data_IF_491880843962
#
_entry.id   IF_491880843962
#
_cell.length_a   1.000
_cell.length_b   1.000
_cell.length_c   1.000
_cell.angle_alpha   90.00
_cell.angle_beta   90.00
_cell.angle_gamma   90.00
#
_symmetry.space_group_name_H-M   'P 1'
#
loop_
_entity.id
_entity.type
_entity.pdbx_description
1 polymer ?
#
# COMPACT_ATOMS: atom_id res chain seq x y z
N UNK A 1 -3.25 -0.19 -22.45
CA UNK A 1 -3.30 0.82 -23.82
C UNK A 1 -4.95 0.74 -24.25
N UNK A 2 -5.77 1.65 -23.95
CA UNK A 2 -7.22 1.74 -23.95
C UNK A 2 -7.00 1.43 -25.82
N UNK A 3 -8.10 0.55 -26.08
CA UNK A 3 -8.62 0.49 -27.62
C UNK A 3 -8.99 1.87 -28.27
N UNK A 4 -9.00 1.96 -29.72
CA UNK A 4 -9.41 3.04 -30.09
C UNK A 4 -10.97 2.98 -30.50
N UNK A 5 -11.31 1.82 -29.93
CA UNK A 5 -13.10 2.08 -29.94
C UNK A 5 -13.35 2.80 -28.53
N UNK A 6 -12.70 2.68 -27.81
CA UNK A 6 -13.09 3.57 -26.20
C UNK A 6 -12.94 4.94 -26.59
N UNK A 7 -12.02 5.66 -27.53
CA UNK A 7 -12.01 7.03 -27.81
C UNK A 7 -12.87 7.13 -28.76
N UNK A 8 -13.32 6.09 -29.49
CA UNK A 8 -14.89 6.75 -29.80
C UNK A 8 -16.10 7.11 -29.64
N UNK A 9 -16.20 6.35 -28.63
CA UNK A 9 -17.63 6.08 -27.42
C UNK A 9 -17.41 7.33 -26.69
N UNK A 10 -16.81 7.84 -26.73
CA UNK A 10 -16.29 9.16 -26.18
C UNK A 10 -16.47 10.43 -26.76
N UNK A 11 -16.42 10.58 -27.72
CA UNK A 11 -15.96 10.99 -28.55
C UNK A 11 -17.94 11.60 -29.46
N UNK A 12 -18.44 10.06 -29.19
CA UNK A 12 -20.24 10.21 -29.00
C UNK A 12 -20.96 10.70 -28.29
N UNK A 13 -20.79 10.57 -26.67
CA UNK A 13 -21.25 10.86 -25.73
C UNK A 13 -20.84 11.94 -25.21
N UNK A 14 -21.64 13.12 -26.03
CA UNK A 14 -21.31 14.69 -25.37
C UNK A 14 -22.45 15.25 -24.90
N UNK A 15 -23.59 14.41 -24.24
CA UNK A 15 -24.44 14.38 -22.87
C UNK A 15 -24.01 13.80 -21.62
N UNK A 16 -24.36 15.07 -20.07
CA UNK A 16 -24.25 14.88 -19.28
C UNK A 16 -22.62 14.96 -18.51
N UNK A 17 -22.57 15.60 -17.37
CA UNK A 17 -22.23 15.60 -15.95
C UNK A 17 -23.14 15.53 -15.37
N UNK A 18 -23.31 15.31 -14.08
CA UNK A 18 -22.25 15.30 -12.84
C UNK A 18 -22.06 13.67 -12.66
N UNK A 19 -21.08 13.16 -12.27
CA UNK A 19 -20.51 12.20 -11.64
C UNK A 19 -21.59 11.77 -10.26
N UNK A 20 -21.83 10.50 -10.83
CA UNK A 20 -22.17 9.58 -9.54
C UNK A 20 -22.72 8.37 -10.12
N UNK A 21 -22.32 7.26 -10.19
CA UNK A 21 -22.83 5.95 -9.89
C UNK A 21 -21.95 4.79 -10.58
N UNK A 22 -20.84 4.53 -9.61
CA UNK A 22 -20.06 3.10 -9.73
C UNK A 22 -21.08 1.97 -9.32
N UNK A 23 -21.90 1.56 -10.08
CA UNK A 23 -22.75 -0.02 -9.54
C UNK A 23 -22.89 -0.32 -11.28
N UNK A 24 -22.48 -2.23 -11.36
CA UNK A 24 -22.97 -3.03 -12.12
C UNK A 24 -22.81 -2.94 -13.61
N UNK A 25 -21.68 -3.53 -13.95
CA UNK A 25 -21.36 -4.36 -15.27
C UNK A 25 -20.36 -5.28 -15.09
N UNK A 26 -21.10 -6.50 -15.59
CA UNK A 26 -20.43 -7.91 -15.34
C UNK A 26 -19.08 -7.66 -16.16
N UNK A 27 -17.88 -9.21 -15.46
CA UNK A 27 -17.28 -8.96 -16.87
C UNK A 27 -17.19 -9.49 -18.14
N UNK A 28 -17.18 -9.00 -19.21
CA UNK A 28 -17.21 -9.43 -20.63
C UNK A 28 -16.44 -10.75 -21.26
N UNK A 29 -16.92 -11.62 -20.96
CA UNK A 29 -16.59 -12.86 -21.13
C UNK A 29 -16.90 -12.56 -22.80
N UNK A 30 -15.89 -13.07 -23.84
CA UNK A 30 -15.82 -13.24 -25.64
C UNK A 30 -16.52 -14.04 -25.89
N UNK A 31 -18.17 -13.55 -26.49
CA UNK A 31 -18.53 -14.21 -27.27
C UNK A 31 -18.64 -14.45 -28.60
N UNK A 32 -17.87 -15.24 -28.40
CA UNK A 32 -17.61 -16.07 -29.92
C UNK A 32 -18.87 -15.99 -31.01
N UNK A 33 -18.85 -14.87 -32.11
CA UNK A 33 -20.01 -15.85 -33.31
C UNK A 33 -19.68 -14.51 -34.91
N UNK A 34 -19.69 -15.08 -35.86
CA UNK A 34 -18.72 -15.80 -37.06
C UNK A 34 -18.69 -14.29 -37.88
N UNK A 35 -17.95 -14.20 -38.54
CA UNK A 35 -17.94 -13.69 -39.89
C UNK A 35 -18.71 -12.26 -40.72
N UNK A 36 -18.33 -11.22 -39.70
CA UNK A 36 -18.37 -9.75 -40.43
C UNK A 36 -17.43 -9.07 -39.75
N UNK A 37 -16.59 -9.39 -38.74
CA UNK A 37 -15.51 -8.02 -38.52
C UNK A 37 -14.51 -7.47 -39.35
N UNK A 38 -14.32 -7.98 -40.55
CA UNK A 38 -12.88 -8.06 -41.30
C UNK A 38 -13.31 -5.91 -41.66
N UNK A 39 -14.41 -5.82 -42.41
CA UNK A 39 -14.97 -4.64 -43.15
C UNK A 39 -14.90 -3.47 -42.04
N UNK A 40 -15.36 -3.56 -40.74
CA UNK A 40 -15.78 -2.71 -39.63
C UNK A 40 -14.40 -2.18 -38.98
N UNK A 41 -13.20 -2.76 -39.12
CA UNK A 41 -11.79 -2.71 -38.72
C UNK A 41 -11.17 -1.42 -39.44
N UNK A 42 -10.82 -1.53 -40.58
CA UNK A 42 -10.33 -0.86 -41.82
C UNK A 42 -10.86 0.22 -41.89
N UNK A 43 -11.85 0.96 -41.13
CA UNK A 43 -12.30 2.45 -41.33
C UNK A 43 -11.92 2.83 -40.12
N UNK A 44 -10.91 2.82 -39.24
CA UNK A 44 -10.70 2.97 -38.03
C UNK A 44 -9.45 3.87 -37.96
N UNK A 45 -8.27 3.64 -39.14
CA UNK A 45 -7.24 4.17 -38.82
C UNK A 45 -6.93 5.42 -38.61
N UNK A 46 -7.55 6.47 -38.87
CA UNK A 46 -7.69 7.69 -39.08
C UNK A 46 -8.88 8.27 -38.05
N UNK A 47 -8.88 8.89 -36.86
CA UNK A 47 -9.28 9.27 -35.93
C UNK A 47 -9.62 10.74 -36.44
N UNK A 48 -8.71 11.13 -37.23
CA UNK A 48 -9.20 12.84 -37.16
C UNK A 48 -10.00 12.38 -38.83
N UNK A 49 -10.02 11.80 -40.37
CA UNK A 49 -10.69 11.59 -40.98
C UNK A 49 -12.63 11.83 -40.69
N UNK A 50 -12.33 10.40 -39.58
CA UNK A 50 -13.62 10.49 -38.75
C UNK A 50 -14.13 11.45 -38.45
N UNK A 51 -13.34 11.96 -37.36
CA UNK A 51 -13.90 13.19 -36.77
C UNK A 51 -14.69 14.58 -37.81
N UNK A 52 -13.60 14.69 -38.78
CA UNK A 52 -13.84 15.59 -39.70
C UNK A 52 -15.32 15.38 -40.91
N UNK A 53 -15.23 13.90 -41.40
CA UNK A 53 -16.28 13.33 -42.27
C UNK A 53 -17.62 13.19 -41.26
N UNK A 54 -17.72 13.60 -40.21
CA UNK A 54 -18.56 13.41 -39.13
C UNK A 54 -18.77 14.90 -38.95
N UNK A 55 -18.52 16.16 -39.09
CA UNK A 55 -19.20 17.03 -38.67
C UNK A 55 -18.40 17.28 -37.83
N UNK A 56 -18.01 16.54 -36.37
CA UNK A 56 -17.58 17.26 -35.14
C UNK A 56 -17.06 18.32 -35.01
N UNK A 57 -16.14 18.44 -35.76
CA UNK A 57 -15.31 19.65 -36.13
C UNK A 57 -15.13 19.97 -37.37
N UNK A 58 -15.03 21.29 -37.43
CA UNK A 58 -15.01 22.05 -38.42
C UNK A 58 -13.68 23.14 -39.16
N UNK A 59 -12.38 23.43 -38.14
CA UNK A 59 -11.44 23.63 -38.71
C UNK A 59 -9.98 22.92 -37.65
N UNK A 60 -8.93 22.53 -38.19
CA UNK A 60 -7.83 22.30 -37.39
C UNK A 60 -7.55 22.73 -35.62
N UNK A 61 -7.77 23.98 -35.45
CA UNK A 61 -7.66 24.75 -34.45
C UNK A 61 -8.80 23.98 -33.49
N UNK A 62 -10.07 23.31 -33.65
CA UNK A 62 -11.57 22.98 -32.65
C UNK A 62 -10.73 21.33 -32.98
N UNK A 63 -10.40 20.88 -33.78
CA UNK A 63 -9.56 19.40 -33.98
C UNK A 63 -8.03 19.20 -32.73
N UNK A 64 -7.61 19.66 -32.64
CA UNK A 64 -6.33 20.17 -31.94
C UNK A 64 -7.18 20.28 -30.35
N UNK A 65 -7.54 21.38 -30.04
CA UNK A 65 -8.31 21.05 -29.08
C UNK A 65 -9.19 19.97 -28.58
N UNK A 66 -10.28 19.76 -28.82
CA UNK A 66 -10.82 18.51 -29.02
C UNK A 66 -9.62 17.16 -28.59
N UNK A 67 -8.99 16.66 -29.40
CA UNK A 67 -8.10 15.95 -29.16
C UNK A 67 -7.08 16.08 -27.68
N UNK A 68 -6.96 17.52 -27.48
CA UNK A 68 -6.08 18.10 -26.04
C UNK A 68 -7.06 17.42 -24.91
N UNK A 69 -8.69 17.84 -25.06
CA UNK A 69 -9.52 17.57 -24.12
C UNK A 69 -9.85 16.32 -24.02
N UNK A 70 -9.73 15.39 -24.80
CA UNK A 70 -9.70 13.83 -24.86
C UNK A 70 -8.65 13.42 -24.14
N UNK A 71 -7.70 13.88 -24.63
CA UNK A 71 -6.33 13.07 -24.17
C UNK A 71 -6.03 13.56 -22.70
N UNK A 72 -6.66 14.66 -21.81
CA UNK A 72 -6.72 15.13 -20.49
C UNK A 72 -7.61 13.99 -19.72
N UNK A 73 -8.60 14.36 -20.54
CA UNK A 73 -9.70 13.20 -19.70
C UNK A 73 -9.62 11.75 -19.70
N UNK A 74 -8.81 11.03 -20.78
CA UNK A 74 -8.25 9.81 -20.91
C UNK A 74 -7.27 9.51 -20.04
N UNK A 75 -6.44 10.35 -19.72
CA UNK A 75 -4.87 10.70 -18.61
C UNK A 75 -5.37 10.56 -17.37
N UNK A 76 -6.56 11.43 -17.23
CA UNK A 76 -7.34 11.60 -15.87
C UNK A 76 -7.83 10.60 -15.21
N UNK A 77 -8.87 9.49 -16.39
CA UNK A 77 -9.41 8.29 -16.17
C UNK A 77 -8.33 7.57 -15.98
N UNK A 78 -7.18 7.04 -16.92
CA UNK A 78 -6.63 5.80 -16.17
C UNK A 78 -5.64 6.27 -14.79
N UNK A 79 -5.04 8.14 -14.86
CA UNK A 79 -4.76 8.06 -13.16
C UNK A 79 -5.99 6.96 -12.11
N UNK A 80 -7.03 7.52 -12.17
CA UNK A 80 -7.78 7.27 -11.17
C UNK A 80 -8.02 5.65 -11.04
N UNK A 81 -8.23 5.35 -12.59
CA UNK A 81 -8.06 3.63 -12.44
C UNK A 81 -6.70 2.96 -11.97
N UNK A 82 -5.69 3.94 -12.16
CA UNK A 82 -4.24 3.59 -11.38
C UNK A 82 -4.29 3.92 -10.29
N UNK A 83 -5.21 4.02 -9.88
CA UNK A 83 -5.31 4.65 -7.92
C UNK A 83 -6.08 3.67 -7.28
N UNK A 84 -5.93 1.91 -7.28
CA UNK A 84 -6.54 0.98 -7.05
C UNK A 84 -5.90 0.91 -5.46
N UNK A 85 -6.72 1.84 -4.40
CA UNK A 85 -6.71 2.12 -3.46
C UNK A 85 -4.89 1.91 -2.71
N UNK A 86 -4.29 1.75 -3.40
CA UNK A 86 -3.04 1.28 -2.44
C UNK A 86 -2.31 2.51 -2.23
N UNK A 87 -2.31 3.81 -2.85
CA UNK A 87 -1.88 5.53 -3.20
C UNK A 87 -2.37 5.78 -1.71
N UNK A 88 -3.87 5.51 -0.96
CA UNK A 88 -3.93 5.82 0.52
C UNK A 88 -3.26 5.30 1.46
N UNK A 89 -2.59 4.08 1.40
CA UNK A 89 -1.79 3.10 2.12
C UNK A 89 -0.91 3.70 2.12
N UNK A 90 -0.08 3.85 0.97
CA UNK A 90 1.58 4.82 0.70
C UNK A 90 1.20 5.83 1.98
N UNK A 91 0.87 6.76 1.24
CA UNK A 91 0.25 7.80 2.45
C UNK A 91 0.33 8.06 3.41
N UNK A 92 -0.45 6.97 4.41
CA UNK A 92 -0.96 6.28 5.71
C UNK A 92 0.59 5.91 6.39
N UNK A 93 1.06 5.27 5.65
CA UNK A 93 2.26 4.41 5.84
C UNK A 93 3.48 5.70 5.90
N UNK A 94 3.72 6.85 5.06
CA UNK A 94 4.13 7.84 5.45
C UNK A 94 4.17 8.62 6.15
N UNK A 95 3.37 8.67 6.61
CA UNK A 95 2.26 9.62 7.82
C UNK A 95 2.90 8.60 9.28
N UNK A 96 2.05 7.84 9.15
CA UNK A 96 2.98 6.46 10.24
C UNK A 96 4.39 6.77 10.75
N UNK A 97 5.00 6.78 9.79
CA UNK A 97 6.61 6.92 9.83
C UNK A 97 6.98 8.65 10.29
N UNK A 98 6.47 9.18 10.10
CA UNK A 98 6.51 10.45 10.00
C UNK A 98 6.09 10.83 11.63
N UNK A 99 4.94 10.19 11.89
CA UNK A 99 4.43 10.65 13.50
C UNK A 99 5.21 10.22 14.59
N UNK A 100 5.83 8.50 14.22
CA UNK A 100 6.33 8.14 15.63
C UNK A 100 7.48 8.85 15.89
N UNK A 101 8.65 9.23 14.99
CA UNK A 101 9.38 10.04 15.74
C UNK A 101 9.43 11.57 16.09
N UNK A 102 7.90 11.99 15.84
CA UNK A 102 7.89 13.16 15.79
C UNK A 102 7.10 13.22 17.59
N UNK A 103 6.62 12.02 17.34
CA UNK A 103 5.71 11.83 19.12
C UNK A 103 6.87 11.36 19.91
N UNK A 104 7.84 10.25 19.43
CA UNK A 104 8.41 9.95 20.62
C UNK A 104 9.77 11.50 21.13
N UNK A 105 9.76 12.23 20.18
CA UNK A 105 10.54 13.14 20.50
C UNK A 105 9.96 14.34 21.71
N UNK A 106 8.69 14.62 20.87
CA UNK A 106 8.26 15.25 21.57
C UNK A 106 7.54 15.16 23.20
N UNK A 107 7.23 13.88 23.19
CA UNK A 107 7.29 12.66 24.46
C UNK A 107 8.43 13.43 25.80
N UNK A 108 9.92 12.46 24.90
CA UNK A 108 10.87 12.66 25.50
C UNK A 108 10.75 14.40 25.91
N UNK A 109 10.85 15.39 25.51
CA UNK A 109 11.04 16.47 25.79
C UNK A 109 9.97 17.28 26.98
N UNK A 110 9.20 16.59 26.79
CA UNK A 110 7.99 16.50 27.84
C UNK A 110 8.20 16.29 29.21
N UNK A 111 8.69 15.01 28.84
CA UNK A 111 9.04 14.05 29.97
C UNK A 111 10.75 14.70 30.81
N UNK A 112 11.51 15.47 29.98
CA UNK A 112 12.50 16.63 30.75
C UNK A 112 12.00 16.99 31.52
N UNK A 113 11.04 18.35 30.86
CA UNK A 113 10.42 19.12 32.03
C UNK A 113 9.71 18.40 32.69
N UNK A 114 9.02 17.72 32.70
CA UNK A 114 8.13 17.05 33.84
C UNK A 114 8.94 16.79 34.86
N UNK A 115 10.84 16.03 34.57
CA UNK A 115 11.54 15.87 35.71
C UNK A 115 11.86 16.91 36.84
N UNK A 116 11.31 17.62 36.22
CA UNK A 116 11.50 19.06 37.77
C UNK A 116 10.21 19.24 38.73
N UNK A 117 9.21 18.04 38.70
CA UNK A 117 8.72 17.73 39.32
C UNK A 117 8.49 16.73 39.53
N UNK A 118 8.82 15.67 38.89
CA UNK A 118 9.00 14.06 39.58
C UNK A 118 10.10 13.33 38.35
N UNK A 119 10.79 12.83 39.49
CA UNK A 119 12.38 12.39 39.29
C UNK A 119 12.06 10.62 38.70
N UNK A 120 11.05 10.08 39.02
CA UNK A 120 11.40 8.46 38.69
C UNK A 120 9.83 8.07 36.98
N UNK A 121 9.44 9.29 36.33
CA UNK A 121 8.67 9.00 35.23
C UNK A 121 9.51 8.77 34.04
N UNK A 122 9.17 7.40 33.61
CA UNK A 122 9.66 6.91 32.03
C UNK A 122 8.56 7.60 31.01
N UNK A 123 8.90 8.06 29.88
CA UNK A 123 8.30 8.69 29.07
C UNK A 123 7.00 7.43 28.01
N UNK A 124 6.00 7.85 28.68
CA UNK A 124 4.89 6.21 28.30
C UNK A 124 3.71 7.56 27.73
N UNK A 125 2.97 7.02 27.10
CA UNK A 125 1.41 6.94 26.54
C UNK A 125 0.70 7.12 28.20
N UNK A 126 0.84 6.09 28.78
CA UNK A 126 0.24 5.97 30.02
C UNK A 126 0.56 7.32 31.59
N UNK A 127 2.05 7.39 30.88
CA UNK A 127 2.30 8.28 31.83
C UNK A 127 2.40 9.76 31.33
N UNK A 128 2.24 10.32 30.12
CA UNK A 128 1.28 11.71 29.83
C UNK A 128 0.04 11.68 30.27
N UNK A 129 -0.78 10.74 30.33
CA UNK A 129 -2.08 10.45 31.47
C UNK A 129 -1.78 11.01 32.60
N UNK A 130 -1.20 10.32 33.63
CA UNK A 130 -0.88 11.04 35.06
C UNK A 130 0.11 11.97 35.24
N UNK A 131 0.82 12.47 34.59
CA UNK A 131 0.97 14.27 34.06
C UNK A 131 -0.29 15.43 34.08
N UNK A 132 -1.34 14.62 33.47
CA UNK A 132 -2.64 15.36 33.16
C UNK A 132 -3.31 15.35 34.36
N UNK A 133 -3.20 14.71 35.38
CA UNK A 133 -3.70 14.63 36.57
C UNK A 133 -3.72 15.32 37.65
N UNK A 134 -2.75 15.55 37.84
CA UNK A 134 -1.61 16.20 38.45
C UNK A 134 -1.68 17.93 38.46
N UNK A 135 -2.16 18.78 39.91
CA UNK A 135 -2.59 20.13 39.93
C UNK A 135 -1.60 21.16 39.40
N UNK A 136 -0.07 20.63 39.90
CA UNK A 136 1.04 21.87 40.39
C UNK A 136 1.86 21.75 39.05
N UNK A 137 1.24 21.88 38.00
CA UNK A 137 2.21 21.88 36.50
C UNK A 137 1.28 23.17 35.85
N UNK A 138 2.40 23.86 35.22
CA UNK A 138 2.43 24.81 34.55
C UNK A 138 1.44 24.63 33.39
N UNK A 139 0.61 25.70 33.12
CA UNK A 139 -0.64 25.46 31.96
C UNK A 139 -0.49 25.06 30.71
N UNK A 140 0.85 25.35 30.08
CA UNK A 140 1.55 25.51 28.78
C UNK A 140 1.75 23.57 29.01
N UNK A 141 2.59 23.58 29.96
CA UNK A 141 3.00 21.95 30.20
C UNK A 141 2.10 21.27 29.97
N UNK A 142 0.30 21.43 30.60
CA UNK A 142 -0.54 20.86 30.47
C UNK A 142 -1.05 20.65 28.75
N UNK A 143 -1.14 21.78 28.53
CA UNK A 143 -1.76 21.91 26.79
C UNK A 143 -0.79 21.19 26.04
N UNK A 144 0.45 20.94 26.27
CA UNK A 144 1.64 20.34 25.40
C UNK A 144 0.72 18.40 25.85
N UNK A 145 1.28 18.06 27.22
CA UNK A 145 0.09 16.38 27.24
C UNK A 145 -1.16 16.75 26.71
N UNK A 146 -1.89 17.13 26.35
CA UNK A 146 -3.29 17.11 26.08
C UNK A 146 -3.26 16.76 24.24
N UNK A 147 -2.48 18.00 23.85
CA UNK A 147 -1.73 17.55 22.03
C UNK A 147 -1.48 16.18 22.22
N UNK A 148 -0.31 16.07 23.03
CA UNK A 148 0.58 14.70 22.74
C UNK A 148 -0.62 13.58 23.09
N UNK A 149 -1.64 13.46 23.93
CA UNK A 149 -2.32 12.25 23.71
C UNK A 149 -3.04 12.27 22.66
N UNK A 150 -4.04 13.36 22.11
CA UNK A 150 -4.03 13.32 21.41
C UNK A 150 -3.69 13.01 20.03
N UNK A 151 -2.18 13.09 20.00
CA UNK A 151 -1.64 12.65 18.97
C UNK A 151 -1.34 10.78 19.32
N UNK A 152 -1.68 10.33 20.26
CA UNK A 152 -1.02 9.28 20.49
C UNK A 152 -2.20 8.44 20.05
N UNK A 153 -3.52 9.15 19.94
CA UNK A 153 -4.76 8.59 19.64
C UNK A 153 -5.06 8.56 18.53
N UNK A 154 -4.52 9.69 17.37
CA UNK A 154 -4.18 9.59 16.28
C UNK A 154 -3.64 8.84 15.54
N UNK A 155 -2.51 8.17 16.32
CA UNK A 155 -1.33 7.38 15.69
C UNK A 155 -2.33 5.52 15.78
N UNK A 156 -3.22 5.51 16.51
CA UNK A 156 -3.54 4.20 16.73
C UNK A 156 -5.19 4.18 15.58
N UNK A 157 -5.44 5.15 15.36
CA UNK A 157 -6.69 5.18 14.57
C UNK A 157 -5.87 4.90 13.41
N UNK A 158 -4.96 5.85 12.71
CA UNK A 158 -3.94 5.53 11.54
C UNK A 158 -3.54 3.86 11.94
N UNK A 159 -2.88 3.23 12.82
CA UNK A 159 -2.60 2.06 12.49
C UNK A 159 -3.65 1.14 11.79
N UNK A 160 -4.93 1.29 12.65
CA UNK A 160 -6.47 0.52 12.69
C UNK A 160 -6.49 0.54 11.14
N UNK A 161 -6.74 2.08 10.53
CA UNK A 161 -6.81 2.34 9.33
C UNK A 161 -5.99 1.66 8.71
N UNK A 162 -5.07 1.73 8.60
CA UNK A 162 -3.71 0.92 7.83
C UNK A 162 -3.92 -0.82 8.08
N UNK A 163 -4.36 -1.44 8.91
CA UNK A 163 -4.10 -2.65 8.56
C UNK A 163 -5.96 -2.72 7.92
N UNK A 164 -6.95 -2.47 8.36
CA UNK A 164 -8.02 -2.78 7.73
C UNK A 164 -8.14 -2.21 6.22
N UNK A 165 -7.68 -1.61 5.54
CA UNK A 165 -7.60 -0.89 4.15
C UNK A 165 -6.29 -1.93 3.48
N UNK A 166 -5.43 -2.23 4.03
CA UNK A 166 -4.50 -3.48 3.52
C UNK A 166 -4.89 -4.87 3.55
N UNK A 167 -6.22 -5.05 3.99
CA UNK A 167 -6.77 -6.53 4.45
C UNK A 167 -7.86 -6.36 2.72
N UNK A 168 -8.54 -5.51 3.16
CA UNK A 168 -9.54 -5.18 1.50
C UNK A 168 -8.51 -5.19 0.11
N UNK A 169 -7.23 -4.62 0.45
CA UNK A 169 -6.28 -4.82 -0.98
C UNK A 169 -5.59 -5.82 -1.24
N UNK A 170 -4.93 -6.57 -0.03
CA UNK A 170 -3.85 -7.08 -0.24
C UNK A 170 -4.40 -8.14 0.94
N UNK A 171 -4.78 -9.14 0.83
CA UNK A 171 -5.70 -9.80 1.62
C UNK A 171 -4.64 -11.23 1.89
N UNK A 172 -3.78 -11.98 0.87
CA UNK A 172 -3.13 -13.26 0.83
C UNK A 172 -1.95 -12.37 1.31
N UNK A 173 -1.77 -11.21 1.24
CA UNK A 173 -0.39 -10.83 1.85
C UNK A 173 -0.24 -10.56 3.36
N UNK A 174 -1.29 -9.74 3.61
CA UNK A 174 -2.15 -9.49 5.48
C UNK A 174 -2.34 -10.89 5.69
N UNK A 175 -2.67 -11.88 5.45
CA UNK A 175 -3.03 -13.36 6.16
C UNK A 175 -1.19 -13.38 6.45
N UNK A 176 0.10 -13.33 5.91
CA UNK A 176 1.09 -14.38 5.82
C UNK A 176 1.86 -13.14 6.69
N UNK A 177 1.63 -11.69 6.82
CA UNK A 177 2.87 -11.08 6.97
C UNK A 177 2.17 -9.81 8.36
N UNK A 178 0.94 -9.53 8.47
CA UNK A 178 -0.27 -8.65 9.13
C UNK A 178 0.01 -7.58 8.15
N UNK A 179 -1.72 -6.38 8.76
CA UNK A 179 -1.86 -5.55 7.90
C UNK A 179 -0.71 -4.77 7.67
N UNK A 180 0.07 -4.34 8.64
CA UNK A 180 1.09 -3.70 9.16
C UNK A 180 2.47 -3.54 8.40
N UNK A 181 2.33 -4.94 8.36
CA UNK A 181 3.97 -4.64 7.66
C UNK A 181 3.69 -5.41 6.11
N UNK A 182 2.74 -5.88 5.79
CA UNK A 182 2.16 -5.72 4.37
C UNK A 182 2.05 -4.45 3.37
N UNK A 183 1.36 -3.85 4.27
CA UNK A 183 1.25 -2.23 4.05
C UNK A 183 2.92 -1.30 3.99
N UNK A 184 3.66 -1.95 5.07
CA UNK A 184 5.13 -1.33 4.62
C UNK A 184 5.87 -1.61 3.67
N UNK A 185 5.75 -3.25 2.84
CA UNK A 185 6.09 -3.58 1.87
C UNK A 185 5.42 -3.10 0.49
N UNK A 186 4.46 -2.73 0.46
CA UNK A 186 3.27 -1.84 -0.67
C UNK A 186 4.09 -0.57 -0.52
N UNK A 187 4.01 -0.09 0.64
CA UNK A 187 4.82 1.39 0.55
C UNK A 187 6.15 1.74 -0.18
N UNK A 188 7.14 0.53 0.37
CA UNK A 188 8.68 0.87 0.14
C UNK A 188 8.56 0.36 -1.45
N UNK A 189 7.82 -0.57 -1.76
CA UNK A 189 8.00 -1.06 -3.44
C UNK A 189 7.33 -0.06 -4.33
N UNK A 190 6.48 0.78 -3.85
CA UNK A 190 5.95 1.65 -4.22
C UNK A 190 4.72 1.60 -5.10
N UNK A 191 3.76 0.93 -4.94
CA UNK A 191 2.42 -0.03 -4.98
C UNK A 191 2.57 -1.47 -4.99
N UNK A 192 1.25 -1.92 -5.02
CA UNK A 192 1.49 -3.41 -4.64
C UNK A 192 1.53 -4.11 -6.33
N UNK A 193 1.18 -3.33 -7.41
CA UNK A 193 1.95 -3.53 -8.70
C UNK A 193 2.74 -3.72 -8.89
N UNK A 194 3.67 -2.67 -8.09
CA UNK A 194 5.23 -2.94 -8.25
C UNK A 194 6.10 -4.28 -7.73
N UNK A 195 5.29 -4.12 -6.11
CA UNK A 195 5.59 -5.47 -5.37
C UNK A 195 5.38 -6.93 -5.81
N UNK A 196 4.29 -6.98 -6.84
CA UNK A 196 4.44 -8.22 -7.37
C UNK A 196 4.88 -8.84 -8.50
N UNK A 197 5.45 -6.96 -8.83
CA UNK A 197 6.72 -8.06 -10.12
C UNK A 197 8.34 -7.99 -9.35
N UNK A 198 8.67 -7.74 -8.55
CA UNK A 198 9.79 -8.11 -7.62
C UNK A 198 9.98 -9.63 -7.82
N UNK A 199 10.98 -9.69 -7.94
CA UNK A 199 11.62 -11.16 -7.37
C UNK A 199 11.92 -11.18 -6.00
N UNK A 200 11.77 -12.52 -5.72
CA UNK A 200 11.71 -12.96 -4.13
C UNK A 200 12.94 -12.34 -3.19
N UNK A 201 14.27 -12.43 -3.94
CA UNK A 201 15.38 -12.05 -3.82
C UNK A 201 15.65 -10.26 -3.02
N UNK A 202 14.91 -9.15 -4.20
CA UNK A 202 14.75 -7.97 -3.78
C UNK A 202 13.76 -7.60 -2.50
N UNK A 203 12.50 -8.63 -2.39
CA UNK A 203 11.28 -8.62 -1.13
C UNK A 203 12.46 -8.75 0.13
N UNK A 204 12.95 -10.10 -0.06
CA UNK A 204 13.90 -10.17 0.79
C UNK A 204 14.29 -9.21 1.83
N UNK A 205 15.00 -8.55 0.57
CA UNK A 205 16.14 -7.48 1.39
C UNK A 205 15.55 -5.89 1.19
N UNK A 206 14.05 -5.97 1.16
CA UNK A 206 13.52 -4.60 1.11
C UNK A 206 13.57 -3.58 2.22
N UNK A 207 14.06 -2.69 1.54
CA UNK A 207 14.06 -1.29 2.85
C UNK A 207 15.43 -1.46 4.09
N UNK A 208 16.28 -2.43 3.77
CA UNK A 208 18.17 -2.83 3.70
C UNK A 208 18.59 -2.03 2.86
N UNK A 209 18.08 -1.04 2.37
CA UNK A 209 19.15 0.30 1.02
C UNK A 209 20.41 0.36 1.74
N UNK A 210 20.87 0.88 3.01
CA UNK A 210 21.76 1.22 3.64
C UNK A 210 22.84 -0.15 4.01
N UNK A 211 22.16 -1.04 4.21
CA UNK A 211 23.08 -2.04 4.52
C UNK A 211 23.71 -2.87 2.74
N UNK A 212 22.49 -2.59 1.91
CA UNK A 212 23.25 -3.31 0.63
C UNK A 212 23.66 -2.43 -0.30
N UNK A 213 24.11 -1.05 0.29
CA UNK A 213 25.28 -0.09 -0.47
C UNK A 213 25.89 -0.41 -0.13
N UNK A 214 26.68 -0.85 1.40
CA UNK A 214 27.62 -1.32 1.97
C UNK A 214 28.10 -2.62 1.53
N UNK A 215 27.29 -3.34 1.38
CA UNK A 215 27.83 -4.74 0.74
C UNK A 215 27.92 -4.54 -0.86
N UNK A 216 27.69 -3.51 -1.26
CA UNK A 216 28.20 -3.10 -2.84
C UNK A 216 29.76 -2.56 -3.18
N UNK A 217 29.95 -2.08 -1.71
CA UNK A 217 31.50 -2.15 -1.28
C UNK A 217 32.48 -2.76 -0.55
N UNK A 218 31.84 -4.03 -0.75
CA UNK A 218 32.26 -5.33 -0.14
C UNK A 218 32.12 -5.43 1.32
N UNK A 219 30.78 -4.85 2.10
CA UNK A 219 30.48 -5.35 3.13
C UNK A 219 29.70 -6.95 2.96
N UNK A 220 29.46 -7.54 4.13
CA UNK A 220 28.46 -9.02 3.72
C UNK A 220 27.11 -8.67 3.26
N UNK A 221 26.36 -9.09 2.65
CA UNK A 221 25.35 -8.78 2.24
C UNK A 221 24.09 -8.83 3.15
N UNK A 222 22.99 -7.84 3.18
CA UNK A 222 22.22 -7.94 4.30
C UNK A 222 20.83 -9.22 3.99
N UNK A 223 20.65 -10.53 5.47
CA UNK A 223 19.97 -11.04 5.28
C UNK A 223 18.80 -11.14 5.21
N UNK A 224 18.03 -9.65 5.70
CA UNK A 224 16.93 -9.20 5.64
C UNK A 224 16.80 -7.95 5.88
N UNK A 225 15.42 -7.55 5.17
CA UNK A 225 14.93 -5.95 4.96
C UNK A 225 14.17 -5.41 5.95
N UNK A 226 12.70 -5.23 5.87
CA UNK A 226 11.69 -4.82 6.60
C UNK A 226 10.78 -6.00 7.37
N UNK A 227 11.23 -7.16 6.67
CA UNK A 227 10.73 -8.07 6.53
C UNK A 227 10.78 -8.98 7.89
N UNK A 228 12.48 -8.25 8.53
CA UNK A 228 13.00 -8.78 9.64
C UNK A 228 11.46 -8.42 11.39
N UNK A 229 10.99 -7.21 10.98
CA UNK A 229 10.16 -6.90 12.06
C UNK A 229 8.85 -8.09 12.53
N UNK A 230 8.69 -9.00 11.08
CA UNK A 230 7.83 -10.38 11.25
C UNK A 230 8.16 -10.99 12.67
N UNK A 231 7.06 -11.13 13.63
CA UNK A 231 7.78 -12.59 14.58
C UNK A 231 8.77 -13.77 14.21
N UNK A 232 8.15 -14.57 13.04
CA UNK A 232 8.62 -15.18 12.62
C UNK A 232 10.21 -15.26 11.99
N UNK A 233 11.16 -14.07 12.12
CA UNK A 233 12.24 -13.83 12.09
C UNK A 233 12.93 -13.35 13.14
N UNK A 234 12.00 -12.46 13.76
CA UNK A 234 13.36 -11.35 14.49
C UNK A 234 13.27 -12.67 15.74
N UNK A 235 12.09 -13.52 16.45
CA UNK A 235 12.43 -13.94 16.96
C UNK A 235 12.58 -15.34 17.33
N UNK A 236 13.31 -15.51 15.96
CA UNK A 236 14.07 -16.99 15.81
C UNK A 236 15.57 -16.35 15.55
N UNK A 237 16.04 -17.84 16.13
CA UNK A 237 17.67 -17.61 16.21
C UNK A 237 18.28 -17.09 15.18
N UNK A 238 19.50 -16.49 15.79
CA UNK A 238 20.29 -15.53 14.50
C UNK A 238 20.80 -16.31 13.27
N UNK A 239 21.32 -17.76 13.45
CA UNK A 239 21.92 -19.36 12.61
C UNK A 239 20.64 -18.54 11.33
N UNK A 240 19.75 -19.64 11.75
CA UNK A 240 18.47 -19.92 10.97
C UNK A 240 17.56 -18.24 10.82
N UNK A 241 17.42 -17.16 10.94
CA UNK A 241 17.03 -15.69 10.35
C UNK A 241 17.36 -15.53 9.11
N UNK A 242 18.42 -15.96 7.99
CA UNK A 242 18.51 -15.65 6.86
C UNK A 242 17.97 -17.07 6.16
N UNK A 243 17.08 -18.09 6.66
CA UNK A 243 16.87 -19.48 5.46
C UNK A 243 15.48 -18.97 6.07
N UNK A 244 15.00 -18.61 7.17
CA UNK A 244 13.39 -18.22 7.22
C UNK A 244 13.18 -16.83 6.52
N UNK A 245 13.73 -15.85 6.74
CA UNK A 245 13.56 -14.65 5.73
C UNK A 245 13.38 -15.40 4.02
N UNK A 246 14.43 -15.68 3.33
CA UNK A 246 14.40 -16.32 2.24
C UNK A 246 12.98 -17.09 2.07
N UNK A 247 12.81 -17.93 2.89
CA UNK A 247 10.99 -18.97 2.45
C UNK A 247 9.66 -17.83 2.51
N UNK A 248 9.59 -17.27 3.78
CA UNK A 248 9.13 -15.97 3.85
C UNK A 248 9.00 -14.90 2.70
N UNK A 249 10.01 -14.45 2.25
CA UNK A 249 9.97 -13.68 0.87
C UNK A 249 9.56 -14.33 -0.08
N UNK A 250 9.58 -15.59 -0.38
CA UNK A 250 9.28 -16.08 -1.69
C UNK A 250 7.73 -16.56 -1.26
N UNK A 251 7.02 -16.93 -0.22
CA UNK A 251 5.16 -16.79 0.14
C UNK A 251 5.08 -15.32 0.08
N UNK A 252 5.84 -14.71 0.60
CA UNK A 252 4.70 -13.40 0.48
C UNK A 252 5.10 -12.52 -1.26
N UNK A 253 5.95 -12.43 -2.26
CA UNK A 253 6.22 -12.51 -3.08
C UNK A 253 5.12 -13.45 -4.10
N UNK A 254 5.10 -14.75 -3.84
CA UNK A 254 3.47 -15.55 -4.15
C UNK A 254 2.07 -14.80 -3.97
N UNK A 255 2.04 -14.51 -2.57
CA UNK A 255 0.82 -13.72 -2.17
C UNK A 255 0.27 -12.33 -2.90
N UNK A 256 1.60 -11.70 -3.01
CA UNK A 256 1.61 -10.15 -3.73
C UNK A 256 1.13 -10.25 -5.20
N UNK A 257 1.32 -11.29 -5.93
CA UNK A 257 0.98 -11.48 -7.10
C UNK A 257 0.00 -11.93 -7.62
N UNK A 258 -0.88 -12.74 -6.32
CA UNK A 258 -2.33 -13.44 -6.44
C UNK A 258 -3.05 -12.10 -5.84
N UNK A 259 -2.69 -10.93 -4.96
CA UNK A 259 -3.65 -10.20 -4.72
C UNK A 259 -3.68 -9.14 -5.82
N UNK A 260 -2.45 -8.42 -6.45
CA UNK A 260 -2.71 -8.20 -7.98
C UNK A 260 -3.28 -8.45 -8.88
N UNK A 261 -3.77 -9.97 -9.31
CA UNK A 261 -3.72 -10.83 -10.54
C UNK A 261 -4.82 -11.12 -10.68
N UNK A 262 -5.23 -11.74 -9.14
CA UNK A 262 -6.49 -12.45 -9.42
C UNK A 262 -7.70 -11.73 -8.51
N UNK A 263 -7.37 -10.92 -7.11
CA UNK A 263 -7.76 -10.46 -5.65
C UNK A 263 -8.28 -11.88 -5.02
N UNK A 264 -8.32 -13.26 -5.43
CA UNK A 264 -8.79 -14.52 -4.60
C UNK A 264 -7.96 -14.73 -3.39
N UNK A 265 -8.89 -15.13 -2.17
CA UNK A 265 -7.85 -15.38 -0.67
C UNK A 265 -7.45 -16.84 -1.28
N UNK A 266 -6.06 -17.15 -0.77
CA UNK A 266 -5.60 -18.35 -0.90
C UNK A 266 -5.40 -18.69 0.45
N UNK A 267 -5.86 -19.86 1.45
CA UNK A 267 -5.80 -20.04 3.06
C UNK A 267 -4.17 -20.82 2.88
N UNK A 268 -4.36 -22.02 1.42
CA UNK A 268 -3.10 -23.01 1.48
C UNK A 268 -1.81 -22.44 1.61
N UNK A 269 -1.74 -20.91 1.81
CA UNK A 269 -0.17 -20.50 1.22
C UNK A 269 0.27 -20.22 2.88
N UNK A 270 -0.68 -20.19 3.73
CA UNK A 270 -0.44 -20.39 5.40
C UNK A 270 0.36 -21.18 5.86
N UNK A 271 -0.18 -22.48 5.46
CA UNK A 271 -0.36 -23.83 5.52
C UNK A 271 0.99 -24.19 4.87
N UNK A 272 1.43 -24.07 3.14
CA UNK A 272 2.78 -24.17 2.60
C UNK A 272 3.99 -23.17 3.05
N UNK A 273 3.91 -22.23 4.02
CA UNK A 273 4.57 -21.87 4.65
C UNK A 273 5.55 -22.13 5.74
N UNK A 274 4.34 -22.64 6.63
CA UNK A 274 4.76 -23.77 7.88
C UNK A 274 5.58 -24.97 7.76
N UNK A 275 4.77 -25.40 6.26
CA UNK A 275 5.87 -26.69 5.94
C UNK A 275 7.12 -26.62 5.46
N UNK A 276 7.01 -25.50 4.61
CA UNK A 276 8.60 -25.02 3.99
C UNK A 276 9.91 -24.35 5.09
N UNK A 277 9.27 -24.19 6.55
CA UNK A 277 10.12 -23.83 7.53
C UNK A 277 10.99 -25.19 8.15
N UNK A 278 12.37 -24.66 8.85
CA UNK A 278 13.44 -25.42 9.00
C UNK A 278 13.10 -26.32 10.45
N UNK A 279 11.90 -25.71 10.88
CA UNK A 279 11.87 -26.33 12.71
C UNK A 279 10.04 -26.19 12.47
N UNK A 280 9.20 -27.04 12.32
CA UNK A 280 8.00 -26.96 12.95
C UNK A 280 7.43 -26.70 13.84
N UNK A 281 8.19 -26.60 14.90
CA UNK A 281 7.83 -26.13 16.17
C UNK A 281 7.87 -24.62 16.75
N UNK A 282 8.49 -23.66 15.84
CA UNK A 282 8.70 -22.15 15.96
C UNK A 282 7.05 -21.57 15.66
N UNK A 283 6.31 -21.99 14.69
CA UNK A 283 5.38 -21.65 14.06
C UNK A 283 3.97 -22.22 14.24
N UNK A 284 3.45 -22.94 15.41
CA UNK A 284 2.90 -23.35 16.32
C UNK A 284 2.06 -22.94 17.64
N UNK A 285 3.49 -21.99 18.28
CA UNK A 285 3.68 -21.03 19.49
C UNK A 285 2.47 -20.04 19.76
N UNK A 286 2.04 -19.36 19.02
CA UNK A 286 1.41 -18.26 19.11
C UNK A 286 -0.18 -17.95 18.72
N UNK A 287 -0.23 -18.75 17.22
CA UNK A 287 -1.29 -18.69 16.82
C UNK A 287 -2.97 -18.62 17.55
N UNK A 288 -3.10 -19.72 18.94
CA UNK A 288 -3.77 -19.76 19.76
C UNK A 288 -4.57 -19.42 20.84
N UNK A 289 -3.33 -17.61 21.31
CA UNK A 289 -2.80 -16.89 22.57
C UNK A 289 -3.43 -15.81 22.24
N UNK A 290 -4.04 -15.30 20.53
CA UNK A 290 -4.17 -14.28 20.63
C UNK A 290 -5.96 -13.77 20.12
N UNK A 291 -6.71 -14.45 21.39
CA UNK A 291 -8.03 -13.87 20.94
C UNK A 291 -8.78 -14.26 22.54
N UNK A 292 -9.32 -13.42 22.92
CA UNK A 292 -10.05 -12.19 22.90
C UNK A 292 -9.42 -11.37 23.50
#
# INVERSE_FOLDING_TARGET
MTSPAAIVSMLLDRDLGPVIQASTAEPLTPVKNSSSRASTLEALTDIRTFVFSKGIVNSEDEYRALLHEVTIRLAREEVLRSARGDEEIIHAIKMLDDLSPALNLLSEHLFEWYSMYDEEVLPSEDAVKEILKRRDIPHAMRTLAQNLTGIYESRRTLIEYIQNETLLIAPNLTNLAGGLLAARLISIAGGLGKLARMPASRLQILGANRAMFKHLRGAAPPKHGVIFQHPLIHASPRRLRGKIARRFASKLTIAARIDYYSGEVREELAESLADSLPNRAAVLTRASDARP
#
